data_IF_382907683876
#
_entry.id   IF_382907683876
#
_cell.length_a   1.000
_cell.length_b   1.000
_cell.length_c   1.000
_cell.angle_alpha   90.00
_cell.angle_beta   90.00
_cell.angle_gamma   90.00
#
_symmetry.space_group_name_H-M   'P 1'
#
loop_
_entity.id
_entity.type
_entity.pdbx_description
1 polymer ?
#
# COMPACT_ATOMS: atom_id res chain seq x y z
N UNK A 1 29.41 -5.93 -11.07
CA UNK A 1 29.12 -7.07 -10.32
C UNK A 1 27.71 -6.89 -10.63
N UNK A 2 26.45 -7.30 -10.16
CA UNK A 2 25.17 -6.92 -10.33
C UNK A 2 24.73 -6.92 -8.80
N UNK A 3 24.43 -5.69 -9.09
CA UNK A 3 24.32 -5.69 -7.15
C UNK A 3 22.72 -5.60 -6.78
N UNK A 4 22.78 -7.04 -5.78
CA UNK A 4 21.70 -7.78 -5.31
C UNK A 4 20.70 -6.76 -4.88
N UNK A 5 19.21 -7.17 -4.65
CA UNK A 5 18.49 -6.51 -3.84
C UNK A 5 18.11 -6.52 -2.48
N UNK A 6 19.48 -7.48 -2.11
CA UNK A 6 20.40 -7.52 -0.29
C UNK A 6 21.34 -6.63 0.15
N UNK A 7 21.38 -5.76 -0.83
CA UNK A 7 22.29 -4.43 -0.54
C UNK A 7 22.15 -3.28 -0.64
N UNK A 8 20.96 -2.85 -1.06
CA UNK A 8 20.28 -1.78 -0.37
C UNK A 8 19.68 -1.60 0.73
N UNK A 9 20.30 -0.13 0.96
CA UNK A 9 19.83 0.72 2.42
C UNK A 9 18.47 0.80 2.47
N UNK A 10 17.83 -0.13 3.67
CA UNK A 10 16.08 -0.03 3.87
C UNK A 10 15.83 1.56 4.70
N UNK A 11 16.12 2.52 3.76
CA UNK A 11 15.70 3.60 4.09
C UNK A 11 14.67 4.18 5.00
N UNK A 12 13.94 3.93 6.68
CA UNK A 12 12.92 4.06 7.50
C UNK A 12 12.26 5.36 6.92
N UNK A 13 11.52 5.83 5.82
CA UNK A 13 11.07 7.08 5.64
C UNK A 13 9.64 6.47 5.06
N UNK A 14 8.85 6.93 6.31
CA UNK A 14 7.34 6.75 5.97
C UNK A 14 7.18 7.87 5.21
N UNK A 15 7.40 8.41 4.40
CA UNK A 15 7.17 9.51 3.31
C UNK A 15 5.59 9.83 3.31
N UNK A 16 5.08 10.31 4.32
CA UNK A 16 3.82 10.60 4.75
C UNK A 16 3.80 12.12 3.07
N UNK A 17 3.52 11.85 2.14
CA UNK A 17 3.24 13.03 1.23
C UNK A 17 2.25 13.19 1.08
N UNK A 18 1.56 13.98 2.20
CA UNK A 18 0.32 14.72 1.74
C UNK A 18 0.98 15.83 0.72
N UNK A 19 1.10 15.49 -0.51
CA UNK A 19 1.09 16.37 -1.76
C UNK A 19 -0.28 16.97 -1.99
N UNK A 20 0.13 18.38 -1.49
CA UNK A 20 -0.84 19.36 -1.07
C UNK A 20 -0.79 20.28 -2.77
N UNK A 21 -1.03 19.68 -3.17
CA UNK A 21 -1.13 20.02 -4.62
C UNK A 21 -2.78 19.75 -5.46
N UNK A 22 -3.03 18.89 -4.88
CA UNK A 22 -4.81 18.67 -5.75
C UNK A 22 -5.36 18.05 -4.62
N UNK A 23 -6.25 18.55 -3.70
CA UNK A 23 -6.83 17.79 -2.67
C UNK A 23 -7.93 16.38 -2.45
N UNK A 24 -7.58 15.47 -3.73
CA UNK A 24 -8.01 14.43 -4.13
C UNK A 24 -7.51 13.63 -4.17
N UNK A 25 -6.27 12.87 -3.69
CA UNK A 25 -5.16 11.78 -3.43
C UNK A 25 -4.78 11.24 -2.17
N UNK A 26 -5.19 10.10 -1.55
CA UNK A 26 -3.65 10.22 -0.50
C UNK A 26 -3.06 9.36 -0.62
N UNK A 27 -1.79 9.21 -1.08
CA UNK A 27 -1.05 8.99 -1.40
C UNK A 27 -0.11 8.43 0.14
N UNK A 28 0.00 6.89 0.26
CA UNK A 28 0.67 6.64 1.35
C UNK A 28 2.01 5.66 0.71
N UNK A 29 3.26 6.15 1.30
CA UNK A 29 4.38 5.11 0.82
C UNK A 29 5.76 4.85 1.21
N UNK A 30 6.63 3.93 1.43
CA UNK A 30 7.59 3.78 2.22
C UNK A 30 8.25 3.51 0.98
N UNK A 31 9.76 3.51 1.20
CA UNK A 31 10.95 3.08 -0.18
C UNK A 31 11.98 2.03 0.03
N UNK A 32 11.66 1.59 -1.27
CA UNK A 32 12.18 -0.02 -1.62
C UNK A 32 13.16 0.34 -2.79
N UNK A 33 14.43 -0.16 -2.60
CA UNK A 33 15.51 -0.49 -3.56
C UNK A 33 15.05 -0.84 -4.79
N UNK A 34 14.10 -1.58 -5.20
CA UNK A 34 14.14 -1.77 -6.44
C UNK A 34 13.73 -1.49 -7.51
N UNK A 35 14.08 -0.07 -7.19
CA UNK A 35 13.67 0.64 -8.86
C UNK A 35 15.19 0.66 -9.90
N UNK A 36 16.34 0.66 -9.15
CA UNK A 36 17.85 0.30 -9.69
C UNK A 36 17.44 -1.21 -10.37
N UNK A 37 16.71 -1.96 -10.66
CA UNK A 37 16.94 -3.49 -11.47
C UNK A 37 15.68 -2.76 -13.16
N UNK A 38 14.89 -1.80 -12.97
CA UNK A 38 13.91 -1.79 -13.92
C UNK A 38 14.97 -0.73 -14.83
N UNK A 39 15.92 -0.31 -14.72
CA UNK A 39 16.68 1.07 -15.33
C UNK A 39 17.42 0.13 -16.36
N UNK A 40 18.04 -0.89 -15.81
CA UNK A 40 19.67 -1.03 -16.45
C UNK A 40 19.60 -2.73 -16.89
N UNK A 41 18.50 -3.64 -16.81
CA UNK A 41 18.02 -5.12 -17.35
C UNK A 41 16.73 -5.23 -18.01
N UNK A 42 16.90 -5.15 -19.35
CA UNK A 42 16.01 -5.22 -20.49
C UNK A 42 14.92 -6.86 -20.29
N UNK A 43 15.37 -7.33 -19.35
CA UNK A 43 15.24 -8.94 -19.29
C UNK A 43 14.82 -9.44 -17.82
N UNK A 44 14.99 -8.20 -17.19
CA UNK A 44 14.10 -8.73 -15.75
C UNK A 44 12.01 -8.49 -15.91
N UNK A 45 11.53 -10.02 -16.64
CA UNK A 45 10.84 -10.34 -16.30
C UNK A 45 9.71 -9.82 -15.62
N UNK A 46 8.19 -9.59 -15.15
CA UNK A 46 7.44 -9.65 -13.96
C UNK A 46 7.88 -10.95 -12.96
N UNK A 47 8.37 -11.99 -13.00
CA UNK A 47 8.74 -13.14 -11.98
C UNK A 47 9.77 -12.44 -11.03
N UNK A 48 10.33 -11.96 -12.02
CA UNK A 48 11.57 -11.37 -11.62
C UNK A 48 11.61 -10.38 -10.43
N UNK A 49 10.73 -9.43 -10.94
CA UNK A 49 10.46 -7.74 -10.26
C UNK A 49 9.72 -8.33 -8.75
N UNK A 50 8.84 -9.38 -9.23
CA UNK A 50 7.65 -9.88 -7.87
C UNK A 50 8.91 -10.40 -7.06
N UNK A 51 9.67 -11.49 -7.10
CA UNK A 51 10.62 -11.86 -6.64
C UNK A 51 11.39 -11.22 -6.20
N UNK A 52 11.78 -10.24 -6.69
CA UNK A 52 12.52 -8.95 -5.52
C UNK A 52 12.04 -8.07 -4.52
N UNK A 53 10.69 -8.24 -4.80
CA UNK A 53 9.69 -7.35 -3.84
C UNK A 53 9.68 -8.11 -2.88
N UNK A 54 9.11 -9.54 -2.97
CA UNK A 54 9.06 -10.40 -1.78
C UNK A 54 9.99 -10.73 -1.35
N UNK A 55 10.99 -10.49 -1.43
CA UNK A 55 12.39 -10.92 -0.70
C UNK A 55 12.90 -9.78 0.80
N UNK A 56 11.52 -8.80 0.68
CA UNK A 56 11.89 -7.53 1.73
C UNK A 56 11.03 -8.29 2.94
N UNK A 57 11.60 -8.38 4.07
CA UNK A 57 11.56 -9.37 5.23
C UNK A 57 10.43 -7.88 5.82
N UNK A 58 9.38 -8.60 6.26
CA UNK A 58 8.10 -8.09 6.85
C UNK A 58 8.91 -7.38 8.23
N UNK A 59 8.43 -6.52 8.60
CA UNK A 59 8.64 -5.27 10.09
C UNK A 59 7.76 -5.23 10.56
N UNK A 60 7.07 -5.69 11.77
CA UNK A 60 5.77 -5.53 12.37
C UNK A 60 5.63 -4.49 13.00
N UNK A 61 6.60 -3.73 13.68
CA UNK A 61 6.70 -2.31 14.34
C UNK A 61 6.13 -1.31 13.29
N UNK A 62 7.05 -1.20 12.20
CA UNK A 62 6.69 -0.45 10.95
C UNK A 62 5.11 -0.76 10.61
N UNK A 63 4.85 -2.28 10.49
CA UNK A 63 3.42 -2.51 9.59
C UNK A 63 2.34 -1.69 10.98
N UNK A 64 2.89 -1.95 11.90
CA UNK A 64 1.79 -1.61 12.65
C UNK A 64 1.22 0.14 12.62
N UNK A 65 3.01 0.99 12.91
CA UNK A 65 2.94 2.45 12.65
C UNK A 65 2.40 2.72 11.18
N UNK A 66 2.21 2.07 10.36
CA UNK A 66 1.72 2.28 9.04
C UNK A 66 0.35 2.29 9.54
N UNK A 67 -0.11 1.40 9.93
CA UNK A 67 -1.68 0.70 9.65
C UNK A 67 -2.16 1.76 10.79
N UNK A 68 -1.77 2.37 11.48
CA UNK A 68 -1.69 3.32 12.33
C UNK A 68 -2.13 4.58 11.74
N UNK A 69 -1.14 5.02 11.16
CA UNK A 69 -1.08 6.17 10.33
C UNK A 69 -2.18 6.00 9.36
N UNK A 70 -2.55 5.09 8.28
CA UNK A 70 -3.56 5.03 7.32
C UNK A 70 -4.73 4.91 7.92
N UNK A 71 -5.11 4.09 9.05
CA UNK A 71 -6.47 4.36 9.70
C UNK A 71 -6.66 6.09 10.17
N UNK A 72 -5.79 6.41 10.98
CA UNK A 72 -6.33 7.80 11.48
C UNK A 72 -6.36 8.77 10.40
N UNK A 73 -5.30 8.39 9.25
CA UNK A 73 -6.06 9.76 8.16
C UNK A 73 -6.82 9.32 7.52
N UNK A 74 -7.57 8.11 7.32
CA UNK A 74 -8.74 7.61 6.48
C UNK A 74 -10.17 8.12 7.37
N UNK A 75 -9.67 7.39 8.66
CA UNK A 75 -11.23 7.50 9.47
C UNK A 75 -11.40 9.46 9.41
N UNK A 76 -10.21 10.37 9.69
CA UNK A 76 -10.27 11.62 9.42
C UNK A 76 -10.87 12.56 8.43
N UNK A 77 -10.30 11.79 6.91
CA UNK A 77 -10.33 12.58 5.99
C UNK A 77 -10.79 11.87 4.95
N UNK A 78 -11.35 10.77 4.88
CA UNK A 78 -12.09 9.98 3.65
C UNK A 78 -13.54 10.21 4.02
N UNK A 79 -13.76 11.21 3.23
CA UNK A 79 -15.70 11.72 3.55
C UNK A 79 -16.32 10.32 3.12
N UNK A 80 -16.22 9.38 2.17
CA UNK A 80 -16.97 8.38 1.83
C UNK A 80 -17.16 6.98 2.46
N UNK A 81 -16.24 6.74 3.66
CA UNK A 81 -16.04 5.89 4.39
C UNK A 81 -17.76 5.14 4.79
N UNK A 82 -18.83 5.55 5.15
CA UNK A 82 -20.21 5.50 5.52
C UNK A 82 -21.09 5.37 4.33
N UNK A 83 -20.91 5.87 3.55
CA UNK A 83 -21.36 5.43 1.54
C UNK A 83 -20.90 4.20 1.47
N UNK A 84 -19.23 3.47 1.56
CA UNK A 84 -18.31 2.64 1.24
C UNK A 84 -19.02 1.52 2.31
N UNK A 85 -18.82 1.49 3.10
CA UNK A 85 -19.82 0.73 4.12
C UNK A 85 -21.06 0.17 3.89
N UNK A 86 -21.90 1.23 3.78
CA UNK A 86 -23.33 1.23 3.49
C UNK A 86 -23.69 1.78 1.99
N UNK A 87 -23.34 1.21 0.66
CA UNK A 87 -23.72 1.50 -0.41
C UNK A 87 -24.98 1.67 -0.73
N UNK A 88 -25.51 2.85 -1.46
CA UNK A 88 -27.07 2.89 -1.99
C UNK A 88 -27.50 1.75 -2.99
N UNK A 89 -29.02 1.18 -2.78
CA UNK A 89 -29.17 0.50 -3.63
C UNK A 89 -29.00 0.90 -4.84
N UNK A 90 -28.32 0.10 -6.06
CA UNK A 90 -27.94 0.63 -7.60
C UNK A 90 -28.17 -1.05 -8.09
N UNK A 91 -28.33 -0.45 -9.29
CA UNK A 91 -28.36 -1.88 -10.67
C UNK A 91 -26.48 -2.47 -10.90
N UNK A 92 -25.65 -1.22 -10.16
CA UNK A 92 -24.36 -1.67 -10.21
C UNK A 92 -24.06 -2.96 -8.86
N UNK A 93 -23.54 -3.98 -9.02
CA UNK A 93 -22.86 -4.70 -7.65
C UNK A 93 -21.75 -4.25 -6.90
N UNK A 94 -22.20 -3.09 -6.19
CA UNK A 94 -21.33 -2.68 -5.15
C UNK A 94 -20.87 -3.63 -4.12
N UNK A 95 -19.80 -3.76 -3.77
CA UNK A 95 -19.01 -4.30 -2.60
C UNK A 95 -19.40 -3.86 -1.63
N UNK A 96 -20.34 -4.09 -0.16
CA UNK A 96 -20.15 -3.40 0.95
C UNK A 96 -18.51 -3.55 1.65
N UNK A 97 -18.12 -2.14 1.67
CA UNK A 97 -16.51 -2.32 2.50
C UNK A 97 -16.59 -1.28 3.34
N UNK A 98 -16.20 -2.12 4.66
CA UNK A 98 -15.78 -1.03 6.04
C UNK A 98 -14.39 -1.07 6.04
N UNK A 99 -14.23 -0.09 5.51
CA UNK A 99 -12.81 0.21 5.26
C UNK A 99 -11.92 0.12 6.49
N UNK A 100 -12.19 1.23 7.51
CA UNK A 100 -11.47 0.98 9.12
C UNK A 100 -11.41 -0.36 9.72
N UNK A 101 -12.78 -1.27 9.24
CA UNK A 101 -12.41 -2.48 10.27
C UNK A 101 -11.65 -3.34 9.35
N UNK A 102 -11.30 -3.65 7.91
CA UNK A 102 -10.45 -4.48 7.15
C UNK A 102 -9.16 -4.09 7.44
N UNK A 103 -8.81 -2.47 7.37
CA UNK A 103 -7.67 -2.09 7.61
C UNK A 103 -6.97 -2.82 8.81
N UNK A 104 -8.13 -2.23 10.23
CA UNK A 104 -8.00 -2.79 11.91
C UNK A 104 -7.51 -4.58 12.01
N UNK A 105 -8.16 -5.43 10.81
CA UNK A 105 -8.24 -6.70 10.69
C UNK A 105 -6.91 -7.02 10.33
N UNK A 106 -5.78 -5.93 9.64
CA UNK A 106 -4.60 -6.57 9.39
C UNK A 106 -3.72 -6.44 10.15
N UNK A 107 -3.91 -5.02 11.28
CA UNK A 107 -2.97 -5.68 12.77
C UNK A 107 -2.46 -7.17 13.00
N UNK A 108 -4.04 -8.01 13.14
CA UNK A 108 -3.71 -9.44 13.41
C UNK A 108 -3.20 -10.66 12.26
N UNK A 109 -3.14 -10.13 11.23
CA UNK A 109 -2.45 -11.22 10.21
C UNK A 109 -1.30 -11.03 10.38
N UNK A 110 -0.58 -12.29 9.64
CA UNK A 110 0.89 -12.35 9.50
C UNK A 110 1.17 -12.34 8.47
N UNK A 111 2.27 -11.72 7.66
CA UNK A 111 3.03 -11.52 6.58
C UNK A 111 4.49 -12.09 6.64
N UNK A 112 4.73 -12.68 5.34
CA UNK A 112 5.80 -13.34 5.11
C UNK A 112 6.87 -12.42 4.22
N UNK A 113 6.25 -11.47 4.46
CA UNK A 113 7.04 -10.15 3.42
C UNK A 113 6.79 -8.77 3.58
N UNK A 114 7.03 -7.58 3.47
CA UNK A 114 6.35 -6.26 3.13
C UNK A 114 5.30 -5.96 2.49
N UNK A 115 5.90 -7.09 0.72
CA UNK A 115 5.55 -6.66 0.20
C UNK A 115 4.07 -7.27 -0.18
N UNK A 116 3.59 -8.24 0.79
CA UNK A 116 2.24 -9.15 1.36
C UNK A 116 1.45 -7.96 1.82
N UNK A 117 2.28 -7.10 3.17
CA UNK A 117 1.46 -6.31 4.06
C UNK A 117 1.08 -5.32 2.83
N UNK A 118 2.08 -4.63 2.50
CA UNK A 118 1.66 -3.44 1.40
C UNK A 118 0.43 -3.80 0.19
N UNK A 119 0.74 -4.90 -0.26
CA UNK A 119 -0.57 -5.47 -1.53
C UNK A 119 -1.91 -5.53 -0.76
N UNK A 120 -2.15 -5.95 0.67
CA UNK A 120 -3.47 -6.32 1.24
C UNK A 120 -3.96 -4.61 1.44
N UNK A 121 -3.41 -3.84 1.97
CA UNK A 121 -3.48 -2.12 2.05
C UNK A 121 -4.03 -1.98 0.94
N UNK A 122 -3.05 -2.30 -0.55
CA UNK A 122 -3.66 -1.61 -1.64
C UNK A 122 -4.68 -2.13 -2.22
N UNK A 123 -5.10 -3.51 -1.70
CA UNK A 123 -6.09 -4.34 -2.17
C UNK A 123 -7.53 -3.73 -1.43
N UNK A 124 -7.50 -3.35 -0.40
CA UNK A 124 -8.71 -2.54 0.46
C UNK A 124 -9.02 -1.27 -0.25
N UNK A 125 -8.10 -0.70 -0.42
CA UNK A 125 -8.39 0.38 -0.99
C UNK A 125 -8.66 0.13 -2.45
N UNK A 126 -8.53 -0.64 -3.19
CA UNK A 126 -8.71 -0.73 -4.67
C UNK A 126 -9.98 -1.12 -4.73
N UNK A 127 -10.71 -1.83 -3.46
CA UNK A 127 -11.98 -2.82 -3.08
C UNK A 127 -13.27 -1.71 -3.46
N UNK A 128 -13.35 -0.43 -3.17
CA UNK A 128 -13.83 0.57 -2.63
C UNK A 128 -14.38 1.23 -4.57
N UNK A 129 -13.67 0.52 -5.41
CA UNK A 129 -13.86 1.47 -6.88
C UNK A 129 -13.79 2.83 -6.92
N UNK A 130 -13.20 3.67 -5.86
CA UNK A 130 -13.05 5.20 -5.85
C UNK A 130 -11.74 5.39 -6.74
N UNK A 131 -11.87 6.55 -7.99
CA UNK A 131 -10.58 6.98 -8.10
C UNK A 131 -9.80 7.89 -7.22
N UNK A 132 -10.54 8.57 -6.37
CA UNK A 132 -9.68 9.24 -5.62
C UNK A 132 -8.93 8.96 -4.23
N UNK A 133 -9.16 7.42 -4.23
CA UNK A 133 -8.59 6.65 -3.19
C UNK A 133 -7.18 5.78 -3.59
N UNK A 134 -5.96 6.09 -3.28
CA UNK A 134 -5.18 4.85 -3.93
C UNK A 134 -3.95 4.72 -2.85
N UNK A 135 -3.24 3.52 -2.67
CA UNK A 135 -2.04 3.26 -1.92
C UNK A 135 -1.13 2.46 -2.58
N UNK A 136 -0.20 3.69 -2.50
CA UNK A 136 1.17 3.65 -3.24
C UNK A 136 2.34 3.09 -2.28
N UNK A 137 2.86 1.70 -2.53
CA UNK A 137 3.91 1.43 -1.71
C UNK A 137 4.97 2.47 -2.75
N UNK A 138 6.34 3.46 -2.11
CA UNK A 138 6.99 3.88 -3.02
C UNK A 138 8.12 2.87 -3.43
N UNK A 139 8.13 2.04 -4.15
CA UNK A 139 9.28 0.69 -4.52
C UNK A 139 10.78 1.93 -5.38
N UNK A 140 11.51 2.94 -4.46
CA UNK A 140 12.56 3.50 -4.90
C UNK A 140 13.46 2.24 -4.78
#
# INVERSE_FOLDING_TARGET
MPISCQDAPIVPTIATKLQHENFHDIVFGRVFPCFAWVSTKVDGGWEQSKACLENFPFNNAVAQQTLDTVIDTLDAFFVFKDIAARPPKSQLSIKNVDLIKELKALKNKKYNSDFAFQTDIQNIASSLYDAHLSYSPLYV
#
